data_IF_506975026960
#
_entry.id   IF_506975026960
#
_cell.length_a   1.000
_cell.length_b   1.000
_cell.length_c   1.000
_cell.angle_alpha   90.00
_cell.angle_beta   90.00
_cell.angle_gamma   90.00
#
_symmetry.space_group_name_H-M   'P 1'
#
loop_
_entity.id
_entity.type
_entity.pdbx_description
1 polymer ?
#
# COMPACT_ATOMS: atom_id res chain seq x y z
N UNK A 1 33.33 58.39 -41.60
CA UNK A 1 32.04 59.08 -40.69
C UNK A 1 31.15 58.18 -40.27
N UNK A 2 31.18 58.00 -39.10
CA UNK A 2 30.42 57.51 -38.05
C UNK A 2 29.11 56.98 -38.78
N UNK A 3 28.66 55.63 -38.82
CA UNK A 3 27.09 54.66 -38.40
C UNK A 3 26.83 53.77 -37.75
N UNK A 4 26.15 54.20 -36.59
CA UNK A 4 26.27 53.00 -35.35
C UNK A 4 24.93 52.18 -36.39
N UNK A 5 25.03 50.78 -36.33
CA UNK A 5 23.95 49.91 -36.47
C UNK A 5 24.10 48.82 -34.98
N UNK A 6 23.13 49.02 -34.21
CA UNK A 6 22.66 47.99 -32.98
C UNK A 6 22.92 46.64 -33.33
N UNK A 7 23.78 46.35 -32.13
CA UNK A 7 23.92 44.96 -32.05
C UNK A 7 22.38 44.02 -30.97
N UNK A 8 21.77 43.58 -31.66
CA UNK A 8 20.45 42.76 -31.01
C UNK A 8 20.69 41.58 -30.77
N UNK A 9 21.57 41.51 -29.51
CA UNK A 9 22.02 39.86 -29.32
C UNK A 9 20.73 39.58 -28.28
N UNK A 10 19.82 38.91 -29.03
CA UNK A 10 18.48 38.01 -28.66
C UNK A 10 18.95 37.43 -27.81
N UNK A 11 19.07 37.42 -25.86
CA UNK A 11 19.61 36.15 -25.26
C UNK A 11 18.04 35.69 -25.06
N UNK A 12 17.94 34.24 -25.83
CA UNK A 12 16.79 33.82 -25.81
C UNK A 12 16.95 32.99 -24.04
N UNK A 13 16.68 33.10 -23.45
CA UNK A 13 16.41 32.49 -22.02
C UNK A 13 15.40 31.48 -22.62
N UNK A 14 15.89 30.66 -22.99
CA UNK A 14 15.18 29.06 -23.14
C UNK A 14 15.25 28.74 -21.65
N UNK A 15 13.89 29.04 -20.64
CA UNK A 15 14.01 28.44 -19.36
C UNK A 15 13.59 26.87 -19.95
N UNK A 16 14.34 26.07 -19.43
CA UNK A 16 14.40 24.22 -19.53
C UNK A 16 13.48 24.09 -18.66
N UNK A 17 12.09 24.27 -18.83
CA UNK A 17 11.02 23.24 -18.29
C UNK A 17 11.63 21.52 -18.06
N UNK A 18 12.18 21.16 -17.70
CA UNK A 18 12.26 20.18 -16.94
C UNK A 18 11.58 19.70 -15.32
N UNK A 19 10.24 19.67 -16.06
CA UNK A 19 9.85 19.15 -14.02
C UNK A 19 8.64 18.43 -14.66
N UNK A 20 8.83 17.25 -14.02
CA UNK A 20 7.55 16.63 -13.70
C UNK A 20 7.18 15.62 -14.74
N UNK A 21 7.59 14.18 -15.64
CA UNK A 21 7.03 13.56 -16.02
C UNK A 21 7.22 12.23 -15.53
N UNK A 22 7.57 12.12 -14.13
CA UNK A 22 7.40 11.67 -13.23
C UNK A 22 5.34 11.23 -12.53
N UNK A 23 5.10 10.12 -13.33
CA UNK A 23 3.69 9.79 -12.49
C UNK A 23 3.59 9.88 -10.88
N UNK A 24 2.71 11.01 -10.61
CA UNK A 24 2.67 11.11 -9.37
C UNK A 24 1.41 10.26 -9.11
N UNK A 25 1.93 9.10 -8.21
CA UNK A 25 1.26 7.94 -7.90
C UNK A 25 0.17 8.57 -6.35
N UNK A 26 0.79 9.82 -5.78
CA UNK A 26 0.08 10.29 -4.72
C UNK A 26 -1.14 10.93 -5.21
N UNK A 27 -1.23 12.01 -5.80
CA UNK A 27 -2.36 12.68 -6.55
C UNK A 27 -3.08 11.74 -7.06
N UNK A 28 -2.70 10.34 -7.40
CA UNK A 28 -3.56 9.57 -8.08
C UNK A 28 -4.28 8.21 -7.16
N UNK A 29 -3.86 8.15 -6.15
CA UNK A 29 -4.64 7.70 -4.80
C UNK A 29 -5.32 8.50 -4.49
N UNK A 30 -4.99 9.97 -4.17
CA UNK A 30 -5.84 10.97 -3.72
C UNK A 30 -6.94 11.15 -4.35
N UNK A 31 -7.09 10.95 -6.05
CA UNK A 31 -8.32 10.91 -6.50
C UNK A 31 -8.85 10.01 -7.06
N UNK A 32 -8.77 9.20 -6.22
CA UNK A 32 -9.18 7.69 -6.89
C UNK A 32 -10.23 7.60 -5.33
N UNK A 33 -9.86 7.86 -4.27
CA UNK A 33 -10.31 8.26 -2.78
C UNK A 33 -11.19 8.69 -3.42
N UNK A 34 -10.87 9.97 -3.81
CA UNK A 34 -12.05 11.49 -3.65
C UNK A 34 -13.19 10.62 -4.61
N UNK A 35 -13.22 9.83 -5.59
CA UNK A 35 -13.80 9.13 -6.41
C UNK A 35 -14.59 8.02 -5.63
N UNK A 36 -14.04 7.43 -5.13
CA UNK A 36 -14.91 6.95 -3.97
C UNK A 36 -15.83 7.78 -3.00
N UNK A 37 -15.42 8.18 -2.64
CA UNK A 37 -15.86 9.48 -1.30
C UNK A 37 -17.50 9.89 -2.28
N UNK A 38 -16.98 10.43 -3.69
CA UNK A 38 -17.62 10.92 -4.41
C UNK A 38 -19.17 9.72 -4.54
N UNK A 39 -18.74 8.64 -4.78
CA UNK A 39 -19.13 7.21 -5.44
C UNK A 39 -19.56 7.51 -7.05
N UNK A 40 -18.24 7.84 -7.27
CA UNK A 40 -18.28 8.26 -8.45
C UNK A 40 -17.39 6.79 -8.71
N UNK A 41 -18.38 5.82 -9.01
CA UNK A 41 -17.37 4.17 -9.09
C UNK A 41 -17.06 4.24 -10.68
N UNK A 42 -17.57 4.86 -11.70
CA UNK A 42 -17.06 4.62 -12.64
C UNK A 42 -15.35 5.15 -12.96
N UNK A 43 -15.43 6.18 -12.42
CA UNK A 43 -14.04 7.10 -12.29
C UNK A 43 -12.81 6.09 -11.65
N UNK A 44 -13.81 5.93 -10.69
CA UNK A 44 -12.40 5.37 -9.64
C UNK A 44 -12.50 4.08 -10.07
N UNK A 45 -13.28 3.28 -10.75
CA UNK A 45 -12.99 2.26 -12.13
C UNK A 45 -11.66 2.29 -12.91
N UNK A 46 -11.70 3.82 -13.06
CA UNK A 46 -10.47 3.99 -14.15
C UNK A 46 -9.19 4.23 -13.98
N UNK A 47 -8.87 4.02 -12.70
CA UNK A 47 -7.20 4.09 -11.95
C UNK A 47 -6.98 2.55 -12.12
N UNK A 48 -7.52 1.98 -12.16
CA UNK A 48 -7.60 0.21 -11.78
C UNK A 48 -6.38 -0.37 -13.62
N UNK A 49 -5.66 -1.32 -12.72
CA UNK A 49 -5.12 -1.65 -14.29
C UNK A 49 -5.46 -3.30 -14.36
N UNK A 50 -5.15 -4.32 -15.78
CA UNK A 50 -5.50 -5.44 -15.80
C UNK A 50 -5.77 -6.33 -15.03
N UNK A 51 -4.48 -6.13 -14.15
CA UNK A 51 -4.21 -7.35 -13.07
C UNK A 51 -5.77 -7.48 -12.01
N UNK A 52 -5.86 -6.19 -11.14
CA UNK A 52 -7.32 -6.22 -10.16
C UNK A 52 -8.90 -6.60 -11.25
N UNK A 53 -8.57 -5.66 -12.44
CA UNK A 53 -9.56 -5.75 -13.03
C UNK A 53 -10.27 -7.10 -13.09
N UNK A 54 -9.53 -8.26 -13.45
CA UNK A 54 -9.46 -9.51 -13.57
C UNK A 54 -10.19 -10.39 -12.68
N UNK A 55 -10.24 -9.40 -11.33
CA UNK A 55 -10.19 -10.18 -9.84
C UNK A 55 -11.32 -9.40 -9.05
N UNK A 56 -11.80 -8.05 -9.28
CA UNK A 56 -12.44 -7.10 -8.83
C UNK A 56 -13.97 -6.75 -10.29
N UNK A 57 -14.53 -7.57 -10.06
CA UNK A 57 -15.78 -6.80 -11.40
C UNK A 57 -16.24 -5.19 -10.86
N UNK A 58 -16.74 -4.28 -11.88
CA UNK A 58 -16.55 -3.05 -11.38
C UNK A 58 -18.05 -2.82 -10.30
N UNK A 59 -18.89 -3.16 -10.52
CA UNK A 59 -20.45 -3.73 -9.89
C UNK A 59 -20.06 -4.02 -8.18
N UNK A 60 -18.43 -4.41 -7.96
CA UNK A 60 -18.11 -5.11 -6.71
C UNK A 60 -17.77 -3.51 -5.91
N UNK A 61 -17.47 -2.59 -6.48
CA UNK A 61 -16.68 -1.47 -5.81
C UNK A 61 -17.81 -0.66 -4.87
N UNK A 62 -19.44 -0.48 -5.54
CA UNK A 62 -20.37 0.50 -4.44
C UNK A 62 -20.71 -0.63 -3.61
N UNK A 63 -21.06 -2.20 -3.22
CA UNK A 63 -21.12 -2.80 -2.18
C UNK A 63 -19.96 -2.42 -1.30
N UNK A 64 -18.45 -2.82 -1.61
CA UNK A 64 -17.60 -2.37 -0.75
C UNK A 64 -17.11 -1.42 0.03
N UNK A 65 -17.24 0.09 -1.00
CA UNK A 65 -17.51 1.05 0.02
C UNK A 65 -18.43 1.05 0.58
N UNK A 66 -19.91 0.45 0.39
CA UNK A 66 -20.86 1.05 1.63
C UNK A 66 -20.85 0.19 2.78
N UNK A 67 -20.13 -0.98 2.80
CA UNK A 67 -19.90 -1.84 3.68
C UNK A 67 -18.32 -1.42 4.81
N UNK A 68 -17.70 -0.47 3.82
CA UNK A 68 -16.92 0.35 4.91
C UNK A 68 -17.34 1.59 5.78
N UNK A 69 -17.95 2.49 4.78
CA UNK A 69 -19.02 3.48 5.44
C UNK A 69 -20.39 3.28 6.65
N UNK A 70 -20.72 1.76 6.43
CA UNK A 70 -21.61 1.47 7.43
C UNK A 70 -20.90 1.51 8.27
N UNK A 71 -19.76 0.80 8.67
CA UNK A 71 -19.00 0.22 9.99
C UNK A 71 -18.41 1.37 10.76
N UNK A 72 -17.37 2.45 9.48
CA UNK A 72 -16.95 3.84 10.29
C UNK A 72 -17.58 4.71 9.96
N UNK A 73 -18.32 4.87 9.48
CA UNK A 73 -19.35 6.08 9.21
C UNK A 73 -19.09 6.78 8.19
N UNK A 74 -19.50 8.33 7.59
CA UNK A 74 -19.08 8.61 6.30
C UNK A 74 -17.79 9.41 6.12
N UNK A 75 -17.74 9.15 4.90
CA UNK A 75 -15.92 10.15 4.49
C UNK A 75 -16.20 11.53 4.91
N UNK A 76 -14.87 11.83 5.65
CA UNK A 76 -14.49 13.23 5.85
C UNK A 76 -13.92 14.05 5.14
N UNK A 77 -12.42 13.59 5.12
CA UNK A 77 -11.43 14.07 4.54
C UNK A 77 -10.07 12.97 4.56
N UNK A 78 -9.29 12.96 3.53
CA UNK A 78 -8.02 12.44 3.45
C UNK A 78 -6.97 13.42 3.89
N UNK A 79 -5.62 12.02 5.14
CA UNK A 79 -4.56 13.07 5.85
C UNK A 79 -3.37 12.74 5.46
N UNK A 80 -2.96 12.38 5.92
CA UNK A 80 -1.50 11.75 5.78
C UNK A 80 -1.46 10.50 4.60
N UNK A 81 -0.22 11.15 3.80
CA UNK A 81 0.31 10.06 2.93
C UNK A 81 1.35 9.77 3.28
N UNK A 82 1.84 8.20 2.87
CA UNK A 82 2.75 7.53 3.41
C UNK A 82 2.93 6.73 1.99
N UNK A 83 4.52 6.82 1.24
CA UNK A 83 4.87 6.18 0.38
C UNK A 83 5.76 4.85 1.08
N UNK A 84 5.62 4.01 0.07
CA UNK A 84 6.36 2.59 0.55
C UNK A 84 6.75 2.05 -1.16
N UNK A 85 7.94 2.25 -1.38
CA UNK A 85 8.61 1.17 -2.44
C UNK A 85 8.56 -0.11 -2.33
N UNK A 86 8.34 -1.16 -3.54
CA UNK A 86 7.73 -2.65 -3.47
C UNK A 86 8.83 -2.97 -4.58
N UNK A 87 9.44 -3.93 -4.18
CA UNK A 87 10.33 -4.64 -5.69
C UNK A 87 9.89 -4.54 -7.16
N UNK A 88 8.57 -4.17 -6.95
CA UNK A 88 8.54 -4.46 -8.33
C UNK A 88 6.98 -3.16 -8.77
N UNK A 89 7.28 -1.91 -7.89
CA UNK A 89 5.74 -0.77 -7.59
C UNK A 89 6.32 -0.11 -6.71
N UNK A 90 5.09 0.74 -6.51
CA UNK A 90 4.79 1.85 -5.24
C UNK A 90 3.43 1.43 -4.49
N UNK A 91 3.32 1.42 -2.94
CA UNK A 91 2.31 1.20 -2.66
C UNK A 91 2.40 3.02 -1.98
N UNK A 92 0.81 3.70 -2.09
CA UNK A 92 0.96 4.81 -1.65
C UNK A 92 -0.50 4.72 -0.60
N UNK A 93 0.03 4.90 0.83
CA UNK A 93 -1.17 4.93 1.85
C UNK A 93 -1.52 6.35 2.19
N UNK A 94 -2.77 6.11 2.20
CA UNK A 94 -3.51 7.42 2.63
C UNK A 94 -4.41 7.22 4.07
N UNK A 95 -3.84 7.88 5.02
CA UNK A 95 -5.29 7.82 6.61
C UNK A 95 -6.01 8.78 6.06
N UNK A 96 -7.43 8.09 5.80
CA UNK A 96 -8.70 8.99 5.51
C UNK A 96 -9.11 8.92 7.42
N UNK A 97 -9.80 10.18 7.03
CA UNK A 97 -10.98 10.23 8.25
C UNK A 97 -12.60 10.13 8.10
N UNK A 98 -12.98 9.43 8.72
CA UNK A 98 -14.56 8.94 8.74
C UNK A 98 -14.94 9.55 9.90
N UNK A 99 -16.86 9.36 10.13
CA UNK A 99 -17.23 10.02 11.84
C UNK A 99 -16.52 9.46 12.62
N UNK A 100 -16.27 7.74 12.44
CA UNK A 100 -16.39 6.75 13.77
C UNK A 100 -14.85 6.58 14.07
N UNK A 101 -13.66 6.84 12.92
CA UNK A 101 -12.38 6.37 13.08
C UNK A 101 -12.10 6.89 11.77
N UNK A 102 -10.23 6.44 12.02
CA UNK A 102 -9.87 7.12 10.46
C UNK A 102 -9.67 4.82 10.09
N UNK A 103 -9.35 5.57 8.42
CA UNK A 103 -9.07 4.26 7.88
C UNK A 103 -7.75 4.77 7.04
N UNK A 104 -6.87 3.45 7.34
CA UNK A 104 -5.70 3.70 6.14
C UNK A 104 -6.37 3.27 4.86
N UNK A 105 -6.08 3.45 3.69
CA UNK A 105 -6.56 3.50 2.03
C UNK A 105 -5.21 3.35 1.77
N UNK A 106 -5.08 2.09 1.04
CA UNK A 106 -3.69 1.49 0.03
C UNK A 106 -3.67 1.70 -0.97
N UNK A 107 -3.30 2.34 -2.00
CA UNK A 107 -3.26 1.85 -3.24
C UNK A 107 -1.86 0.87 -3.90
N UNK A 108 -1.78 0.23 -4.45
CA UNK A 108 -0.43 -0.58 -4.99
C UNK A 108 -0.32 -0.86 -6.35
N UNK A 109 0.89 0.60 -6.73
CA UNK A 109 0.98 1.02 -7.97
C UNK A 109 2.05 0.00 -8.55
N UNK A 110 1.59 -0.36 -10.42
CA UNK A 110 2.65 -0.81 -11.13
C UNK A 110 3.42 0.40 -11.55
N UNK A 111 4.17 0.38 -12.39
CA UNK A 111 5.74 1.34 -13.45
C UNK A 111 4.60 1.84 -14.07
N UNK A 112 3.47 1.86 -14.37
CA UNK A 112 2.63 2.75 -15.01
C UNK A 112 1.92 2.99 -14.30
N UNK A 113 1.74 3.22 -13.18
CA UNK A 113 1.15 4.24 -12.72
C UNK A 113 -0.49 3.86 -12.40
N UNK A 114 -1.37 2.52 -12.57
CA UNK A 114 -2.12 1.99 -12.57
C UNK A 114 -2.29 1.06 -11.56
N UNK A 115 -3.97 1.28 -10.98
CA UNK A 115 -3.73 0.49 -9.25
C UNK A 115 -3.66 -1.13 -9.75
N UNK A 116 -2.61 -2.01 -9.47
CA UNK A 116 -3.17 -3.60 -9.33
C UNK A 116 -3.71 -3.56 -8.19
N UNK A 117 -3.62 -3.46 -6.59
CA UNK A 117 -4.35 -3.85 -5.67
C UNK A 117 -4.93 -2.48 -4.59
N UNK A 118 -5.52 -2.51 -4.28
CA UNK A 118 -6.10 -1.69 -2.99
C UNK A 118 -6.09 -2.58 -1.25
N UNK A 119 -6.21 -1.68 -0.23
CA UNK A 119 -7.04 -1.96 0.91
C UNK A 119 -7.20 -1.16 1.52
N UNK A 120 -8.51 -1.41 2.55
CA UNK A 120 -8.85 -0.91 3.72
C UNK A 120 -8.08 -1.17 4.81
N UNK A 121 -7.20 -0.30 5.60
CA UNK A 121 -6.67 -1.32 6.91
C UNK A 121 -6.87 0.07 8.03
N UNK A 122 -6.72 -1.01 9.27
CA UNK A 122 -6.66 0.09 10.36
C UNK A 122 -5.67 1.24 9.99
N UNK A 123 -5.93 2.48 10.62
CA UNK A 123 -4.98 3.79 10.77
C UNK A 123 -3.94 3.31 11.62
N UNK A 124 -4.39 2.97 12.81
CA UNK A 124 -3.26 2.62 14.01
C UNK A 124 -2.25 1.82 13.49
N UNK A 125 -2.16 1.45 12.27
CA UNK A 125 -0.97 0.69 11.86
C UNK A 125 0.03 1.75 11.03
N UNK A 126 -0.47 2.56 10.84
CA UNK A 126 0.34 3.99 10.31
C UNK A 126 0.33 4.96 11.36
N UNK A 127 -0.10 5.13 12.64
CA UNK A 127 0.43 5.87 13.53
C UNK A 127 1.85 5.80 14.21
N UNK A 128 2.80 6.91 13.74
CA UNK A 128 3.65 6.73 14.51
C UNK A 128 4.06 6.86 15.71
N UNK A 129 3.20 7.01 16.75
CA UNK A 129 3.31 6.27 17.81
C UNK A 129 2.48 5.38 18.49
N UNK A 130 1.79 4.39 17.12
CA UNK A 130 1.38 3.16 17.36
C UNK A 130 2.39 2.34 18.24
N UNK A 131 1.77 1.53 19.12
CA UNK A 131 3.14 0.61 20.05
C UNK A 131 3.50 -0.41 18.68
N UNK A 132 4.68 -0.50 18.64
CA UNK A 132 5.08 -1.83 18.14
C UNK A 132 5.28 -2.50 18.72
N UNK A 133 5.04 -4.16 18.15
CA UNK A 133 4.96 -5.47 18.71
C UNK A 133 6.13 -5.07 19.79
N UNK A 134 5.53 -5.73 20.78
CA UNK A 134 6.94 -5.86 22.13
C UNK A 134 6.75 -7.32 22.41
N UNK A 135 7.99 -7.99 22.59
CA UNK A 135 8.00 -9.22 22.86
C UNK A 135 6.92 -9.47 24.47
N UNK A 136 6.06 -10.20 24.45
CA UNK A 136 4.82 -10.16 26.00
C UNK A 136 5.80 -10.63 26.76
N UNK A 137 5.69 -10.44 28.14
CA UNK A 137 6.57 -10.70 29.14
C UNK A 137 6.29 -11.87 29.68
N UNK A 138 5.31 -12.65 29.44
CA UNK A 138 5.48 -14.63 29.74
C UNK A 138 6.30 -15.04 28.40
N UNK A 139 6.91 -14.28 27.40
CA UNK A 139 7.57 -14.80 26.46
C UNK A 139 9.31 -15.16 26.62
N UNK A 140 10.06 -15.84 27.33
CA UNK A 140 11.26 -16.55 27.18
C UNK A 140 11.88 -16.57 26.12
N UNK A 141 12.59 -15.66 25.38
CA UNK A 141 12.74 -16.05 24.11
C UNK A 141 14.40 -16.70 24.31
N UNK A 142 14.94 -17.12 25.56
CA UNK A 142 16.08 -17.88 25.65
C UNK A 142 15.46 -19.43 25.76
N UNK A 143 14.11 -20.02 26.07
CA UNK A 143 13.71 -20.75 26.25
C UNK A 143 13.67 -21.80 24.74
N UNK A 144 13.34 -21.30 23.31
CA UNK A 144 13.57 -21.91 22.56
C UNK A 144 14.31 -21.43 21.37
N UNK A 145 14.98 -21.87 20.00
CA UNK A 145 15.05 -21.20 19.08
C UNK A 145 14.25 -21.50 18.26
N UNK A 146 14.33 -20.47 16.73
CA UNK A 146 13.59 -19.98 15.65
C UNK A 146 14.15 -20.21 14.33
N UNK A 147 14.06 -21.34 13.81
CA UNK A 147 14.83 -21.96 12.63
C UNK A 147 13.76 -21.41 11.43
N UNK A 148 14.11 -20.78 10.39
CA UNK A 148 13.44 -20.54 9.25
C UNK A 148 13.47 -21.61 7.94
N UNK A 149 12.41 -22.11 7.90
CA UNK A 149 12.96 -23.59 6.64
C UNK A 149 11.74 -23.32 5.54
N UNK A 150 11.78 -24.13 4.91
CA UNK A 150 10.92 -24.46 4.31
C UNK A 150 10.20 -25.86 4.05
N UNK A 151 8.62 -25.96 3.87
CA UNK A 151 8.00 -26.94 4.26
C UNK A 151 7.58 -27.41 2.15
N UNK A 152 7.40 -28.95 2.24
CA UNK A 152 6.95 -28.87 0.52
C UNK A 152 8.59 -29.04 -0.70
N UNK A 153 7.82 -29.23 -1.44
CA UNK A 153 8.96 -29.01 -2.45
C UNK A 153 8.37 -28.68 -4.21
N UNK A 154 9.36 -27.91 -4.97
CA UNK A 154 8.57 -27.57 -6.20
C UNK A 154 8.00 -26.30 -6.18
N UNK A 155 7.02 -25.40 -7.11
CA UNK A 155 6.40 -25.07 -7.40
C UNK A 155 5.79 -24.49 -6.17
N UNK A 156 5.04 -25.73 -5.18
CA UNK A 156 4.75 -25.11 -4.02
C UNK A 156 5.07 -25.36 -2.60
N UNK A 157 6.33 -25.19 -2.93
CA UNK A 157 7.39 -25.28 -1.89
C UNK A 157 7.15 -23.51 -0.67
N UNK A 158 6.80 -23.22 0.47
CA UNK A 158 5.97 -22.61 1.59
C UNK A 158 7.16 -22.38 2.59
N UNK A 159 7.64 -21.46 2.69
CA UNK A 159 8.81 -20.71 3.49
C UNK A 159 7.87 -21.11 4.93
N UNK A 160 8.33 -21.32 6.06
CA UNK A 160 7.90 -21.59 7.35
C UNK A 160 9.11 -21.14 8.33
N UNK A 161 8.77 -20.88 9.49
CA UNK A 161 9.05 -20.58 10.62
C UNK A 161 9.29 -21.79 12.02
N UNK A 162 9.93 -22.66 12.22
CA UNK A 162 10.57 -23.64 13.42
C UNK A 162 10.73 -23.32 14.70
N UNK A 163 9.81 -22.88 15.66
CA UNK A 163 10.07 -22.48 16.95
C UNK A 163 10.35 -24.31 17.65
N UNK A 164 11.25 -24.48 18.13
CA UNK A 164 12.01 -25.45 18.43
C UNK A 164 12.41 -25.10 20.42
N UNK A 165 11.99 -25.32 21.43
CA UNK A 165 12.29 -25.35 22.71
C UNK A 165 13.36 -26.15 23.34
N UNK A 166 14.34 -25.53 23.76
CA UNK A 166 15.95 -25.85 23.35
C UNK A 166 15.85 -27.06 25.11
N UNK A 167 16.93 -28.25 24.56
CA UNK A 167 16.97 -29.48 25.47
C UNK A 167 15.72 -30.34 25.74
N UNK A 168 14.44 -30.36 24.42
CA UNK A 168 13.83 -31.16 24.52
C UNK A 168 13.93 -32.10 23.14
N UNK A 169 13.41 -33.11 23.30
CA UNK A 169 13.06 -33.74 21.98
C UNK A 169 11.66 -34.80 22.72
N UNK A 170 10.71 -34.99 21.74
CA UNK A 170 9.61 -36.00 21.56
C UNK A 170 8.18 -35.17 21.90
N UNK A 171 8.30 -33.40 21.21
CA UNK A 171 7.49 -32.54 21.80
C UNK A 171 6.17 -32.98 21.15
N UNK A 172 4.77 -32.47 21.51
CA UNK A 172 3.86 -31.95 20.54
C UNK A 172 4.13 -31.02 19.55
N UNK A 173 3.78 -31.14 18.56
CA UNK A 173 3.81 -29.69 17.81
C UNK A 173 2.42 -29.36 17.35
N UNK A 174 2.35 -28.12 17.09
CA UNK A 174 1.05 -27.26 16.35
C UNK A 174 1.99 -26.90 15.59
N UNK A 175 1.06 -26.57 14.08
CA UNK A 175 0.42 -26.01 13.32
C UNK A 175 0.00 -24.99 12.84
N UNK A 176 0.97 -23.80 12.89
CA UNK A 176 -0.13 -22.61 12.19
C UNK A 176 -0.05 -22.33 10.65
N UNK A 177 -1.06 -22.42 10.12
CA UNK A 177 -1.54 -22.17 8.61
C UNK A 177 -2.24 -20.70 8.85
N UNK A 178 -1.75 -19.74 8.02
CA UNK A 178 -2.15 -18.35 8.02
C UNK A 178 -3.26 -18.66 6.32
N UNK A 179 -4.47 -17.67 6.65
CA UNK A 179 -4.56 -17.53 5.46
C UNK A 179 -4.36 -16.89 4.58
N UNK A 180 -5.01 -17.12 3.03
CA UNK A 180 -4.36 -16.73 1.72
C UNK A 180 -3.87 -15.37 1.85
N UNK A 181 -2.98 -15.02 1.18
CA UNK A 181 -1.93 -14.63 0.16
C UNK A 181 -0.41 -13.84 0.94
N UNK A 182 -0.81 -12.52 0.89
CA UNK A 182 1.06 -11.97 0.88
C UNK A 182 1.58 -12.51 2.48
N UNK A 183 0.53 -13.30 3.51
CA UNK A 183 0.97 -13.99 4.74
C UNK A 183 1.61 -15.33 4.37
N UNK A 184 1.91 -15.86 3.18
CA UNK A 184 2.04 -17.29 2.96
C UNK A 184 3.71 -17.54 3.99
N UNK A 185 3.54 -18.66 4.92
CA UNK A 185 5.11 -18.49 5.71
C UNK A 185 4.15 -19.77 6.54
#
# INVERSE_FOLDING_TARGET
>A
MLKILVAFLLFSLTVGIFAQNQTDNSARAESFIAALAAKDFSKAYGFFGGEITSKLPADALPPLWASITAQVGEFKRQGQVIKTSLGGGEKITIVCEFEKSSIAVSSVFDDGGKIQGFFFEDAKKFDAGAPKYETPKYADVNLFEEKEMTIGAGEWALPATLTMPKGKTNVAAIVLVHGSGANDR
#
